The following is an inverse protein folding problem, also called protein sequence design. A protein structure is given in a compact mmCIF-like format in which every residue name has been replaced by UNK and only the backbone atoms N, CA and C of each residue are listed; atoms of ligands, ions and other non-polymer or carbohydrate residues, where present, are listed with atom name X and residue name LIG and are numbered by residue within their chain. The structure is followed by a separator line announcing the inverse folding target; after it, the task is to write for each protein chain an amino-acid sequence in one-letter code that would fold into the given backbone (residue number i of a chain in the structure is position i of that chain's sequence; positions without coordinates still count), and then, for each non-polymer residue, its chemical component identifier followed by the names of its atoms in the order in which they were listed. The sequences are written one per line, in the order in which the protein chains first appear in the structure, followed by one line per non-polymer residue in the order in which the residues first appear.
data_IF_164897409990
#
_entry.id   IF_164897409990
#
_cell.length_a   1.000
_cell.length_b   1.000
_cell.length_c   1.000
_cell.angle_alpha   90.00
_cell.angle_beta   90.00
_cell.angle_gamma   90.00
#
_symmetry.space_group_name_H-M   'P 1'
#
loop_
_entity.id
_entity.type
_entity.pdbx_description
1 polymer ?
#
# COMPACT_ATOMS: atom_id res chain seq x y z
N UNK A 1 -51.39 32.37 -17.94
CA UNK A 1 -50.56 31.53 -18.62
C UNK A 1 -49.74 32.16 -20.09
N UNK A 2 -48.64 32.14 -20.06
CA UNK A 2 -47.21 32.52 -21.46
C UNK A 2 -46.41 32.07 -20.47
N UNK A 3 -45.59 30.65 -20.58
CA UNK A 3 -44.24 30.32 -20.63
C UNK A 3 -43.30 30.88 -21.65
N UNK A 4 -42.60 31.75 -20.48
CA UNK A 4 -40.91 31.57 -21.61
C UNK A 4 -40.29 30.33 -21.57
N UNK A 5 -40.08 29.98 -23.03
CA UNK A 5 -38.88 28.84 -23.25
C UNK A 5 -37.65 29.17 -23.43
N UNK A 6 -36.47 29.39 -22.24
CA UNK A 6 -35.11 29.05 -22.83
C UNK A 6 -34.58 28.11 -23.50
N UNK A 7 -33.97 28.09 -24.92
CA UNK A 7 -33.59 26.74 -25.31
C UNK A 7 -32.34 27.06 -25.23
N UNK A 8 -31.49 26.72 -24.58
CA UNK A 8 -30.06 26.33 -24.41
C UNK A 8 -29.37 25.95 -25.56
N UNK A 9 -28.49 26.15 -26.21
CA UNK A 9 -27.88 25.94 -27.66
C UNK A 9 -26.40 25.23 -26.54
N UNK A 10 -26.36 23.87 -26.04
CA UNK A 10 -24.89 23.50 -25.86
C UNK A 10 -24.45 22.96 -27.24
N UNK A 11 -23.36 23.66 -27.40
CA UNK A 11 -22.27 23.41 -28.25
C UNK A 11 -21.50 21.96 -27.64
N UNK A 12 -22.23 21.07 -28.42
CA UNK A 12 -21.19 19.83 -28.68
C UNK A 12 -19.95 19.98 -29.25
N UNK A 13 -18.84 20.57 -28.59
CA UNK A 13 -16.96 19.81 -29.14
C UNK A 13 -16.98 18.48 -29.43
N UNK A 14 -17.22 18.18 -30.83
CA UNK A 14 -16.40 17.12 -31.34
C UNK A 14 -15.08 16.54 -30.40
N UNK A 15 -15.38 15.47 -29.35
CA UNK A 15 -14.32 14.88 -28.91
C UNK A 15 -13.34 14.22 -29.92
N UNK A 16 -11.88 14.42 -30.63
CA UNK A 16 -11.29 13.67 -31.37
C UNK A 16 -11.04 12.54 -30.53
N UNK A 17 -10.82 11.53 -31.83
CA UNK A 17 -10.38 10.31 -31.18
C UNK A 17 -9.26 10.25 -31.18
N UNK A 18 -8.61 9.60 -29.95
CA UNK A 18 -7.53 9.63 -29.22
C UNK A 18 -6.40 8.72 -30.54
N UNK A 19 -4.77 9.32 -30.71
CA UNK A 19 -4.14 7.90 -31.42
C UNK A 19 -4.09 6.63 -30.91
N UNK A 20 -3.52 5.63 -32.07
CA UNK A 20 -3.41 4.13 -31.59
C UNK A 20 -2.29 4.32 -30.59
N UNK A 21 -2.88 3.21 -29.61
CA UNK A 21 -1.91 3.22 -28.54
C UNK A 21 -0.44 2.52 -29.54
N UNK A 22 0.92 2.63 -28.85
CA UNK A 22 2.38 2.01 -29.57
C UNK A 22 1.94 0.81 -29.18
N UNK A 23 2.71 0.32 -29.73
CA UNK A 23 2.98 -1.28 -29.22
C UNK A 23 4.10 -1.47 -28.11
N UNK A 24 3.57 -2.32 -27.26
CA UNK A 24 4.27 -2.80 -25.92
C UNK A 24 5.69 -2.39 -26.30
N UNK A 25 7.11 -1.84 -25.83
CA UNK A 25 8.15 -1.72 -25.44
C UNK A 25 8.54 -2.97 -24.70
N UNK A 26 9.98 -3.69 -25.77
CA UNK A 26 10.28 -4.71 -24.81
C UNK A 26 10.91 -4.28 -23.49
N UNK A 27 10.48 -4.69 -22.38
CA UNK A 27 10.67 -4.44 -20.93
C UNK A 27 12.45 -4.66 -20.95
N UNK A 28 12.91 -3.44 -20.44
CA UNK A 28 14.04 -2.91 -20.17
C UNK A 28 14.93 -4.49 -19.57
N UNK A 29 15.85 -5.30 -19.64
CA UNK A 29 16.47 -5.97 -18.72
C UNK A 29 16.94 -5.12 -17.58
N UNK A 30 16.82 -5.91 -16.45
CA UNK A 30 17.27 -5.22 -15.09
C UNK A 30 19.35 -5.21 -14.88
N UNK A 31 19.87 -5.28 -16.15
CA UNK A 31 21.43 -5.20 -16.01
C UNK A 31 22.20 -4.03 -15.70
N UNK A 32 21.56 -2.68 -15.72
CA UNK A 32 22.18 -1.45 -15.11
C UNK A 32 22.00 -1.57 -13.85
N UNK A 33 23.53 -1.01 -13.45
CA UNK A 33 23.62 -0.48 -11.95
C UNK A 33 22.92 0.38 -11.02
N UNK A 34 22.40 0.16 -10.30
CA UNK A 34 21.55 1.04 -9.13
C UNK A 34 22.57 2.37 -8.74
N UNK A 35 22.09 3.10 -9.95
CA UNK A 35 22.58 4.45 -9.00
C UNK A 35 21.70 5.14 -8.61
N UNK A 36 22.08 5.76 -7.57
CA UNK A 36 21.17 6.85 -6.78
C UNK A 36 20.58 7.94 -7.29
N UNK A 37 19.59 8.39 -7.95
CA UNK A 37 18.53 9.22 -8.26
C UNK A 37 18.98 10.54 -7.21
N UNK A 38 19.57 11.90 -8.45
CA UNK A 38 19.87 13.73 -7.45
C UNK A 38 18.69 13.60 -6.99
N UNK A 39 17.41 13.71 -6.00
CA UNK A 39 16.15 14.38 -5.52
C UNK A 39 16.31 15.72 -5.85
N UNK A 40 15.88 16.82 -6.29
CA UNK A 40 15.84 17.72 -6.59
C UNK A 40 14.01 18.42 -5.88
N UNK A 41 14.15 19.00 -5.27
CA UNK A 41 13.02 19.42 -4.76
C UNK A 41 12.36 20.98 -5.46
N UNK A 42 11.14 20.73 -6.24
CA UNK A 42 10.63 21.55 -6.80
C UNK A 42 10.28 22.97 -5.28
N UNK A 43 10.24 24.24 -6.17
CA UNK A 43 9.97 25.31 -5.29
C UNK A 43 8.36 25.16 -4.62
N UNK A 44 7.57 24.46 -5.52
CA UNK A 44 5.98 24.29 -4.99
C UNK A 44 6.53 23.22 -3.91
N UNK A 45 7.20 21.96 -3.49
CA UNK A 45 7.01 21.13 -2.53
C UNK A 45 7.94 21.53 -1.71
N UNK A 46 8.61 23.22 -1.47
CA UNK A 46 9.99 23.21 -0.48
C UNK A 46 8.50 23.81 0.50
N UNK A 47 8.00 24.94 0.54
CA UNK A 47 6.85 25.13 1.94
C UNK A 47 5.89 24.44 2.45
N UNK A 48 5.86 23.36 2.03
CA UNK A 48 5.14 21.70 2.37
C UNK A 48 6.05 20.88 3.16
N UNK A 49 7.74 20.61 2.50
CA UNK A 49 8.88 20.62 3.66
C UNK A 49 8.94 21.20 4.85
N UNK A 50 9.28 22.51 4.38
CA UNK A 50 9.25 23.18 5.32
C UNK A 50 8.26 23.39 7.00
N UNK A 51 6.88 22.68 6.32
CA UNK A 51 5.93 22.46 7.66
C UNK A 51 6.02 21.44 8.10
N UNK A 52 7.10 20.52 7.10
CA UNK A 52 7.52 19.28 7.80
C UNK A 52 8.37 18.49 8.51
N UNK A 53 8.85 19.52 8.90
CA UNK A 53 10.14 20.00 9.32
C UNK A 53 10.79 18.35 10.70
N UNK A 54 10.87 17.65 9.45
CA UNK A 54 12.52 16.58 10.29
C UNK A 54 13.35 16.98 9.42
N UNK A 55 14.60 17.74 10.39
CA UNK A 55 15.98 18.11 9.62
C UNK A 55 16.38 16.96 10.04
N UNK A 56 17.53 16.30 9.46
CA UNK A 56 18.53 15.39 10.26
C UNK A 56 18.17 13.97 9.92
N UNK A 57 19.25 12.99 9.34
CA UNK A 57 19.17 11.59 9.68
C UNK A 57 18.72 11.29 11.21
N UNK A 58 18.55 9.97 10.44
CA UNK A 58 17.94 9.10 12.08
C UNK A 58 18.26 9.69 13.88
N UNK A 59 17.69 10.56 14.00
CA UNK A 59 17.53 11.34 15.58
C UNK A 59 16.14 11.51 16.11
N UNK A 60 15.89 10.43 16.61
CA UNK A 60 14.76 10.43 17.62
C UNK A 60 13.89 9.14 17.57
N UNK A 61 15.00 7.87 16.99
CA UNK A 61 14.26 6.62 17.66
C UNK A 61 14.70 6.19 19.05
N UNK A 62 13.91 6.17 20.02
CA UNK A 62 13.69 5.31 21.13
C UNK A 62 13.98 4.26 20.82
N UNK A 63 15.01 3.87 20.59
CA UNK A 63 14.87 2.42 20.56
C UNK A 63 15.18 1.63 22.27
N UNK A 64 14.05 0.25 22.44
CA UNK A 64 13.97 0.15 23.25
C UNK A 64 15.00 -1.26 23.06
N UNK A 65 16.06 -1.54 23.81
CA UNK A 65 16.77 -2.67 23.71
C UNK A 65 16.54 -3.68 24.15
N UNK A 66 15.48 -5.02 23.51
CA UNK A 66 15.22 -6.01 24.01
C UNK A 66 16.13 -6.96 22.79
N UNK A 67 16.75 -8.16 23.37
CA UNK A 67 17.14 -9.33 22.62
C UNK A 67 17.22 -9.57 21.17
N UNK A 68 17.96 -9.19 20.54
CA UNK A 68 18.44 -9.52 19.24
C UNK A 68 17.96 -8.64 17.69
N UNK A 69 17.05 -7.69 18.25
CA UNK A 69 16.63 -6.71 16.68
C UNK A 69 16.30 -5.20 17.46
N UNK A 70 16.79 -4.06 16.69
CA UNK A 70 16.83 -3.05 16.73
C UNK A 70 15.17 -2.61 16.48
N UNK A 71 14.08 -2.39 17.00
CA UNK A 71 12.92 -2.38 16.89
C UNK A 71 12.49 -0.77 17.31
N UNK A 72 11.78 -0.04 16.00
CA UNK A 72 12.21 1.76 16.23
C UNK A 72 10.94 2.21 16.63
N UNK A 73 10.48 2.74 17.45
CA UNK A 73 8.90 3.39 17.53
C UNK A 73 8.25 3.99 16.31
N UNK A 74 7.12 4.04 16.21
CA UNK A 74 6.52 3.83 14.96
C UNK A 74 6.40 2.51 14.03
N UNK A 75 6.97 1.60 14.07
CA UNK A 75 7.35 0.37 13.56
C UNK A 75 5.51 0.03 13.79
N UNK A 76 5.10 -0.52 12.32
CA UNK A 76 3.84 -1.35 12.40
C UNK A 76 3.74 -2.52 11.94
N UNK A 77 3.12 -3.25 12.56
CA UNK A 77 3.29 -5.09 12.82
C UNK A 77 3.00 -5.11 10.78
N UNK A 78 3.94 -6.43 10.96
CA UNK A 78 3.91 -7.19 9.59
C UNK A 78 3.00 -8.36 9.28
N UNK A 79 1.99 -8.41 10.19
CA UNK A 79 1.42 -9.30 10.11
C UNK A 79 -0.28 -9.43 9.65
N UNK A 80 -0.33 -10.04 8.27
CA UNK A 80 -1.59 -9.47 7.45
C UNK A 80 -2.79 -9.12 8.05
N UNK A 81 -3.44 -8.36 8.11
CA UNK A 81 -4.56 -6.97 8.76
C UNK A 81 -4.34 -6.17 9.90
N UNK A 82 -3.27 -7.21 10.76
CA UNK A 82 -3.24 -5.94 11.83
C UNK A 82 -2.91 -4.62 11.45
N UNK A 83 -3.06 -3.41 11.90
CA UNK A 83 -3.02 -2.34 12.34
C UNK A 83 -1.96 -1.61 13.51
N UNK A 84 -2.00 -2.53 13.94
CA UNK A 84 -1.14 -1.95 15.30
C UNK A 84 0.14 -1.65 14.80
N UNK A 85 0.88 -0.46 15.69
CA UNK A 85 2.02 0.73 15.68
C UNK A 85 2.90 0.35 16.86
N UNK A 86 4.05 0.03 16.84
CA UNK A 86 5.03 0.00 18.13
C UNK A 86 4.98 0.82 18.92
N UNK A 87 4.57 1.21 20.77
CA UNK A 87 4.80 2.39 20.93
C UNK A 87 5.51 2.51 22.04
N UNK A 88 6.24 0.80 22.49
CA UNK A 88 7.08 0.75 23.24
C UNK A 88 6.24 -1.10 23.71
N UNK A 89 7.17 -1.19 24.90
CA UNK A 89 7.09 -2.69 25.55
C UNK A 89 5.18 -3.25 25.79
N UNK A 90 4.43 -1.89 25.75
CA UNK A 90 3.06 -2.14 26.16
C UNK A 90 2.60 -3.10 24.84
N UNK A 91 2.55 -2.23 24.06
CA UNK A 91 2.08 -2.74 22.56
C UNK A 91 2.67 -4.00 22.09
N UNK A 92 4.19 -4.55 22.72
CA UNK A 92 4.35 -5.88 22.24
C UNK A 92 3.63 -6.63 23.29
N UNK A 93 2.90 -6.24 23.91
CA UNK A 93 2.37 -7.87 24.88
C UNK A 93 0.89 -7.37 24.01
N UNK A 94 0.79 -6.81 23.11
CA UNK A 94 -1.41 -6.95 22.83
C UNK A 94 -1.19 -7.91 21.60
N UNK A 95 -2.56 -8.61 22.12
CA UNK A 95 -2.52 -9.43 20.80
C UNK A 95 -2.94 -8.94 20.21
N UNK A 96 -1.82 -9.42 18.63
CA UNK A 96 -2.05 -9.23 17.50
C UNK A 96 -3.25 -9.88 16.80
N UNK A 97 -4.37 -9.22 16.23
CA UNK A 97 -5.36 -9.70 15.30
C UNK A 97 -4.68 -9.78 13.96
N UNK A 98 -4.72 -11.35 13.28
CA UNK A 98 -4.69 -11.17 11.81
C UNK A 98 -4.70 -12.20 11.29
N UNK A 99 -4.69 -12.50 9.86
CA UNK A 99 -4.68 -13.63 8.96
C UNK A 99 -3.09 -14.26 8.33
N UNK A 100 -3.47 -15.26 8.68
CA UNK A 100 -2.14 -16.32 8.64
C UNK A 100 -2.28 -17.20 7.37
N UNK A 101 -3.44 -17.24 6.88
CA UNK A 101 -3.74 -16.93 5.34
C UNK A 101 -3.14 -16.36 3.88
N UNK A 102 -3.11 -16.46 2.53
CA UNK A 102 -2.43 -15.39 2.20
C UNK A 102 -4.02 -14.59 1.06
N UNK A 103 -4.15 -13.95 0.63
CA UNK A 103 -5.18 -13.07 0.46
C UNK A 103 -5.66 -13.54 -1.59
N UNK A 104 -6.66 -14.29 -1.56
CA UNK A 104 -7.29 -14.44 -2.98
C UNK A 104 -8.25 -13.32 -3.19
N UNK A 105 -7.98 -13.07 -4.91
CA UNK A 105 -8.67 -12.08 -5.44
C UNK A 105 -9.23 -12.60 -6.88
N UNK A 106 -10.37 -13.60 -7.15
CA UNK A 106 -11.11 -14.26 -8.00
C UNK A 106 -12.35 -14.21 -8.13
N UNK A 107 -13.56 -14.14 -9.34
CA UNK A 107 -14.49 -13.81 -9.77
C UNK A 107 -15.09 -12.43 -8.79
N UNK A 108 -14.13 -11.53 -8.77
CA UNK A 108 -14.44 -10.28 -8.34
C UNK A 108 -14.75 -10.22 -6.91
N UNK A 109 -14.18 -11.34 -5.97
CA UNK A 109 -14.42 -11.77 -5.11
C UNK A 109 -13.04 -11.33 -4.14
N UNK A 110 -12.86 -11.33 -2.70
CA UNK A 110 -11.83 -10.67 -1.99
C UNK A 110 -11.82 -11.49 -0.82
N UNK A 111 -10.52 -12.82 -0.59
CA UNK A 111 -10.89 -13.22 0.74
C UNK A 111 -9.48 -14.13 1.04
N UNK A 112 -9.66 -14.18 2.35
CA UNK A 112 -8.28 -14.72 2.72
C UNK A 112 -8.86 -16.01 3.12
N UNK A 113 -7.41 -17.25 2.01
CA UNK A 113 -7.40 -18.74 2.74
C UNK A 113 -7.45 -19.00 3.97
N UNK A 114 -7.21 -18.16 4.90
CA UNK A 114 -7.49 -18.80 6.64
C UNK A 114 -8.73 -18.71 7.17
N UNK A 115 -9.82 -17.89 6.38
CA UNK A 115 -11.16 -17.85 6.99
C UNK A 115 -12.29 -17.74 5.15
N UNK A 116 -13.03 -17.87 6.21
CA UNK A 116 -13.91 -17.66 5.03
C UNK A 116 -15.28 -16.35 4.92
N UNK A 117 -14.58 -15.37 5.43
CA UNK A 117 -15.19 -13.99 4.87
C UNK A 117 -14.66 -13.67 3.67
N UNK A 118 -15.48 -13.06 3.07
CA UNK A 118 -15.12 -12.74 1.46
C UNK A 118 -16.06 -11.39 1.61
N UNK A 119 -15.93 -10.86 0.50
CA UNK A 119 -16.56 -9.15 0.02
C UNK A 119 -16.37 -9.09 -1.56
N UNK A 120 -16.78 -8.46 -2.46
CA UNK A 120 -16.89 -7.71 -3.44
C UNK A 120 -16.04 -6.47 -3.26
N UNK A 121 -16.33 -5.71 -1.97
CA UNK A 121 -15.65 -4.53 -1.88
C UNK A 121 -14.30 -4.39 -1.85
N UNK A 122 -13.02 -4.08 -2.37
CA UNK A 122 -11.63 -3.61 -1.90
C UNK A 122 -11.21 -3.09 -0.51
N UNK A 123 -12.29 -1.90 -0.25
CA UNK A 123 -11.94 -1.15 1.16
C UNK A 123 -12.22 -2.13 2.71
N UNK A 124 -13.79 -3.05 1.88
CA UNK A 124 -13.94 -4.40 3.10
C UNK A 124 -13.17 -5.30 3.77
N UNK A 125 -12.46 -5.37 2.58
CA UNK A 125 -11.30 -6.13 2.46
C UNK A 125 -10.29 -6.05 3.32
N UNK A 126 -9.71 -4.82 3.31
CA UNK A 126 -8.38 -4.05 4.07
C UNK A 126 -9.14 -3.78 5.10
N UNK A 127 -10.58 -4.03 5.79
CA UNK A 127 -10.77 -3.32 7.04
C UNK A 127 -11.06 -4.76 7.48
N UNK A 128 -11.21 -6.04 6.84
CA UNK A 128 -11.31 -6.83 7.44
C UNK A 128 -10.57 -7.25 8.79
N UNK A 129 -10.98 -8.07 10.33
CA UNK A 129 -10.62 -7.80 11.26
C UNK A 129 -9.95 -9.28 11.10
N UNK A 130 -8.89 -9.22 11.71
CA UNK A 130 -7.36 -10.74 11.74
C UNK A 130 -8.62 -12.14 12.28
N UNK A 131 -8.67 -13.25 11.90
CA UNK A 131 -9.30 -14.15 12.16
C UNK A 131 -8.39 -15.17 13.34
N UNK A 132 -7.23 -14.77 13.75
CA UNK A 132 -6.11 -15.64 14.54
C UNK A 132 -5.76 -14.33 15.34
N UNK A 133 -5.13 -14.68 16.69
CA UNK A 133 -4.31 -14.03 17.51
C UNK A 133 -2.85 -14.65 17.56
N UNK A 134 -2.54 -14.03 18.09
CA UNK A 134 -0.83 -14.20 18.39
C UNK A 134 0.56 -13.06 18.72
N UNK A 135 1.87 -13.01 18.39
CA UNK A 135 2.26 -12.12 18.82
C UNK A 135 2.39 -11.37 17.54
N UNK A 136 2.74 -9.63 17.71
CA UNK A 136 3.10 -8.78 16.57
C UNK A 136 4.01 -9.07 16.11
N UNK A 137 4.32 -8.99 14.64
CA UNK A 137 5.89 -9.03 14.08
C UNK A 137 6.07 -7.82 13.67
N UNK A 138 7.80 -7.06 14.26
CA UNK A 138 7.88 -6.15 13.94
C UNK A 138 9.27 -5.87 13.27
N UNK A 139 9.63 -7.24 13.23
CA UNK A 139 10.57 -7.45 12.50
C UNK A 139 10.82 -6.83 11.39
N UNK A 140 11.92 -6.04 10.61
CA UNK A 140 12.26 -6.03 8.93
C UNK A 140 13.17 -6.72 8.79
N UNK A 141 12.07 -7.77 8.38
CA UNK A 141 12.57 -8.93 7.30
C UNK A 141 13.34 -8.58 6.23
N UNK A 142 14.63 -8.33 6.13
CA UNK A 142 15.28 -8.04 4.88
C UNK A 142 14.96 -8.75 3.80
N UNK A 143 14.21 -8.63 3.08
CA UNK A 143 13.71 -9.54 2.21
C UNK A 143 14.64 -9.99 1.28
N UNK A 144 15.37 -11.21 1.46
CA UNK A 144 16.03 -12.08 0.52
C UNK A 144 15.12 -12.29 -0.55
N UNK A 145 14.76 -12.26 -1.63
CA UNK A 145 13.84 -12.31 -2.46
C UNK A 145 13.44 -13.87 -2.91
N UNK A 146 12.91 -14.28 -2.30
CA UNK A 146 11.62 -15.61 -2.50
C UNK A 146 10.60 -14.40 -3.50
N UNK A 147 10.58 -14.27 -4.38
CA UNK A 147 9.76 -13.82 -5.74
C UNK A 147 8.15 -14.69 -4.78
N UNK A 148 7.64 -13.90 -4.31
CA UNK A 148 6.44 -13.91 -3.83
C UNK A 148 5.95 -13.06 -5.14
N UNK A 149 5.14 -14.08 -6.14
CA UNK A 149 4.34 -13.12 -7.22
C UNK A 149 3.59 -12.97 -6.43
N UNK A 150 3.27 -11.29 -6.27
CA UNK A 150 2.28 -9.88 -6.22
C UNK A 150 2.10 -10.26 -7.59
N UNK A 151 0.75 -10.80 -7.95
CA UNK A 151 0.00 -10.94 -9.20
C UNK A 151 0.23 -11.97 -9.98
N UNK A 152 -0.74 -12.63 -10.47
CA UNK A 152 -0.95 -14.11 -11.12
C UNK A 152 -1.24 -15.46 -10.47
N UNK A 153 -2.52 -15.51 -10.41
CA UNK A 153 -3.06 -17.11 -10.89
C UNK A 153 -4.21 -16.91 -11.55
N UNK A 154 -3.77 -15.65 -13.26
CA UNK A 154 -5.16 -16.46 -14.15
C UNK A 154 -4.51 -17.53 -14.74
N UNK A 155 -5.66 -18.32 -14.86
CA UNK A 155 -5.66 -19.45 -15.55
C UNK A 155 -4.79 -20.69 -15.40
N UNK A 156 -5.92 -21.88 -15.07
CA UNK A 156 -5.96 -23.37 -15.61
C UNK A 156 -6.93 -23.77 -14.09
N UNK A 157 -7.98 -24.18 -14.41
CA UNK A 157 -8.57 -25.06 -15.58
C UNK A 157 -9.87 -24.80 -16.19
#
# INVERSE_FOLDING_TARGET
CSLYQVSESTHVVPKSIPPPIPPPQARRVPTEPMKQLRVEIAPSLKSMLEKMSITNGPQNTHTTEQDGDKIILGTTCKNSGCKSTFTGSDSDSELCLYHPGVPIFHEGMKFWTCCNRKTSEFEAFMEQQGCTTGRHNWTEKVNFHKTSNVCILLHQL
#
